data_IF_800414967675
#
_entry.id   IF_800414967675
#
_cell.length_a   1.000
_cell.length_b   1.000
_cell.length_c   1.000
_cell.angle_alpha   90.00
_cell.angle_beta   90.00
_cell.angle_gamma   90.00
#
_symmetry.space_group_name_H-M   'P 1'
#
loop_
_entity.id
_entity.type
_entity.pdbx_description
1 polymer ?
#
# COMPACT_ATOMS: atom_id res chain seq x y z
N UNK A 1 -4.16 -16.44 5.10
CA UNK A 1 -3.62 -16.25 6.31
C UNK A 1 -4.56 -14.96 6.52
N UNK A 2 -5.41 -14.95 7.75
CA UNK A 2 -5.81 -13.70 8.19
C UNK A 2 -5.23 -12.61 9.40
N UNK A 3 -5.08 -11.53 9.51
CA UNK A 3 -3.98 -11.04 10.18
C UNK A 3 -4.76 -10.54 11.32
N UNK A 4 -4.35 -10.35 12.76
CA UNK A 4 -4.88 -9.61 14.19
C UNK A 4 -5.04 -8.39 14.21
N UNK A 5 -5.84 -7.87 14.99
CA UNK A 5 -5.47 -6.71 15.21
C UNK A 5 -4.26 -5.99 15.80
N UNK A 6 -3.55 -6.70 16.46
CA UNK A 6 -2.22 -6.52 17.11
C UNK A 6 -1.10 -6.65 15.78
N UNK A 7 -1.12 -7.65 14.85
CA UNK A 7 -0.70 -7.63 14.03
C UNK A 7 -0.34 -6.54 12.98
N UNK A 8 -1.81 -6.13 12.71
CA UNK A 8 -2.17 -5.09 11.73
C UNK A 8 -1.62 -3.94 12.31
N UNK A 9 -2.10 -3.51 13.69
CA UNK A 9 -1.34 -2.18 14.16
C UNK A 9 -0.25 -2.25 14.21
N UNK A 10 1.29 -2.96 14.35
CA UNK A 10 2.24 -3.40 14.09
C UNK A 10 2.87 -3.08 13.02
N UNK A 11 2.30 -3.55 11.87
CA UNK A 11 2.26 -3.32 10.89
C UNK A 11 2.18 -1.92 10.43
N UNK A 12 1.20 -1.69 10.60
CA UNK A 12 0.68 -0.04 10.14
C UNK A 12 2.01 0.96 11.14
N UNK A 13 2.52 0.71 12.24
CA UNK A 13 3.59 1.54 12.86
C UNK A 13 4.80 1.17 12.02
N UNK A 14 5.63 0.06 11.29
CA UNK A 14 6.20 -0.08 10.14
C UNK A 14 5.94 0.48 9.38
N UNK A 15 4.97 0.29 8.57
CA UNK A 15 4.62 1.60 7.22
C UNK A 15 4.29 2.46 7.67
N UNK A 16 4.70 3.33 8.22
CA UNK A 16 4.52 4.76 8.43
C UNK A 16 5.46 5.34 8.07
N UNK A 17 7.13 4.78 8.14
CA UNK A 17 8.22 5.30 7.84
C UNK A 17 8.65 5.18 6.48
N UNK A 18 8.17 3.73 5.89
CA UNK A 18 8.31 3.75 4.69
C UNK A 18 7.95 4.98 3.79
N UNK A 19 8.61 5.19 2.81
CA UNK A 19 8.19 6.14 1.76
C UNK A 19 7.33 4.95 0.26
N UNK A 20 6.22 5.60 -0.30
CA UNK A 20 5.44 4.67 -0.91
C UNK A 20 6.12 4.50 -2.40
N UNK A 21 5.92 3.21 -2.16
CA UNK A 21 6.60 2.31 -3.63
C UNK A 21 5.57 2.19 -4.95
N UNK A 22 4.71 2.58 -4.51
CA UNK A 22 3.32 2.30 -5.73
C UNK A 22 2.54 3.71 -5.55
N UNK A 23 2.07 4.32 -6.57
CA UNK A 23 1.32 5.64 -6.63
C UNK A 23 0.03 5.60 -7.64
N UNK A 24 -1.36 5.46 -7.09
CA UNK A 24 -2.32 5.41 -7.61
C UNK A 24 -2.69 6.61 -8.30
N UNK A 25 -2.58 7.22 -9.31
CA UNK A 25 -3.21 8.57 -10.08
C UNK A 25 -4.79 8.08 -10.50
N UNK A 26 -5.18 9.34 -11.33
CA UNK A 26 -6.38 9.55 -11.32
C UNK A 26 -7.08 8.47 -12.22
N UNK A 27 -6.31 7.46 -12.98
CA UNK A 27 -6.55 6.41 -13.62
C UNK A 27 -6.85 5.19 -12.85
N UNK A 28 -7.05 5.26 -11.64
CA UNK A 28 -7.32 3.94 -10.41
C UNK A 28 -6.50 3.08 -10.82
N UNK A 29 -7.05 1.86 -9.96
CA UNK A 29 -6.12 0.49 -10.05
C UNK A 29 -6.29 -0.09 -11.59
N UNK A 30 -5.07 0.30 -12.13
CA UNK A 30 -5.14 -0.60 -13.27
C UNK A 30 -4.50 -1.28 -13.31
N UNK A 31 -4.34 -2.76 -14.48
CA UNK A 31 -4.12 -3.94 -14.35
C UNK A 31 -1.91 -3.47 -14.54
N UNK A 32 -1.60 -2.36 -14.85
CA UNK A 32 -0.13 -2.29 -14.62
C UNK A 32 0.52 -1.66 -13.05
N UNK A 33 -0.73 -0.91 -12.79
CA UNK A 33 -0.53 -0.71 -10.89
C UNK A 33 -0.80 -2.17 -9.83
N UNK A 34 -0.98 -2.92 -10.55
CA UNK A 34 -1.70 -4.59 -9.83
C UNK A 34 -0.55 -5.10 -10.40
N UNK A 35 0.07 -5.20 -11.38
CA UNK A 35 1.40 -5.95 -11.30
C UNK A 35 2.68 -5.01 -10.81
N UNK A 36 2.76 -4.01 -10.29
CA UNK A 36 3.70 -2.97 -9.69
C UNK A 36 3.57 -3.81 -8.16
N UNK A 37 2.27 -3.50 -7.28
CA UNK A 37 1.94 -3.85 -6.29
C UNK A 37 2.30 -5.58 -6.20
N UNK A 38 1.71 -6.25 -6.97
CA UNK A 38 2.26 -8.03 -6.89
C UNK A 38 4.00 -7.73 -6.46
N UNK A 39 4.76 -6.72 -7.58
CA UNK A 39 6.01 -7.35 -8.00
C UNK A 39 6.77 -7.20 -6.51
N UNK A 40 6.12 -5.94 -6.29
CA UNK A 40 6.86 -4.92 -4.81
C UNK A 40 6.34 -5.59 -3.33
N UNK A 41 5.73 -6.20 -3.32
CA UNK A 41 4.59 -6.91 -2.36
C UNK A 41 6.09 -8.32 -2.16
N UNK A 42 5.89 -8.96 -3.20
CA UNK A 42 6.84 -10.30 -3.37
C UNK A 42 8.17 -9.87 -2.90
N UNK A 43 8.80 -8.47 -3.08
CA UNK A 43 10.29 -7.99 -3.34
C UNK A 43 10.45 -7.75 -1.53
N UNK A 44 9.31 -7.18 -0.89
CA UNK A 44 9.72 -6.08 0.50
C UNK A 44 8.54 -7.02 1.37
N UNK A 45 7.58 -7.81 1.70
CA UNK A 45 6.33 -8.14 2.29
C UNK A 45 5.95 -7.13 2.49
N UNK A 46 6.04 -6.16 2.84
CA UNK A 46 5.16 -5.14 3.30
C UNK A 46 5.74 -3.72 2.50
N UNK A 47 4.41 -2.94 2.07
CA UNK A 47 4.58 -2.26 0.75
C UNK A 47 4.00 -0.82 1.38
N UNK A 48 4.07 0.05 1.43
CA UNK A 48 3.26 1.74 1.19
C UNK A 48 2.60 2.07 0.46
N UNK A 49 1.63 2.06 -0.44
CA UNK A 49 0.91 2.12 -1.30
C UNK A 49 0.34 4.14 -1.11
N UNK A 50 0.30 4.90 -2.28
CA UNK A 50 -0.01 6.18 -2.01
C UNK A 50 -1.13 6.45 -3.27
N UNK A 51 -2.48 6.32 -2.11
CA UNK A 51 -3.30 7.03 -3.26
C UNK A 51 -3.64 8.30 -3.80
N UNK A 52 -3.18 9.21 -5.12
CA UNK A 52 -3.79 10.55 -5.30
C UNK A 52 -5.25 10.56 -5.28
N UNK A 53 -5.77 11.78 -4.57
CA UNK A 53 -7.18 12.44 -4.53
C UNK A 53 -8.01 11.57 -3.30
N UNK A 54 -7.73 10.53 -3.28
CA UNK A 54 -8.30 10.02 -1.83
C UNK A 54 -7.63 11.24 -0.71
N UNK A 55 -8.46 12.24 -0.61
CA UNK A 55 -8.45 13.07 0.76
C UNK A 55 -9.54 12.61 0.93
N UNK A 56 -9.01 12.04 2.14
CA UNK A 56 -9.88 10.96 3.31
C UNK A 56 -10.92 12.41 4.33
N UNK A 57 -10.84 13.94 3.97
CA UNK A 57 -10.86 15.10 4.87
C UNK A 57 -12.20 16.08 3.92
N UNK A 58 -12.62 15.39 2.64
CA UNK A 58 -13.76 15.81 2.21
C UNK A 58 -15.05 15.64 3.04
#
# INVERSE_FOLDING_TARGET
MQLNTKQIAHLRGLAHSLNPVVMIGNQGLTENVIKEIELNLNAHELIKVQVAGDDRDA
#
